data_IF_964142219187
#
_entry.id   IF_964142219187
#
_cell.length_a   1.000
_cell.length_b   1.000
_cell.length_c   1.000
_cell.angle_alpha   90.00
_cell.angle_beta   90.00
_cell.angle_gamma   90.00
#
_symmetry.space_group_name_H-M   'P 1'
#
loop_
_entity.id
_entity.type
_entity.pdbx_description
1 polymer ?
#
# COMPACT_ATOMS: atom_id res chain seq x y z
N UNK A 1 8.10 -22.05 8.95
CA UNK A 1 7.59 -21.68 7.69
C UNK A 1 6.18 -21.36 8.08
N UNK A 2 5.51 -20.10 8.27
CA UNK A 2 4.28 -19.81 9.32
C UNK A 2 3.12 -20.43 8.20
N UNK A 3 2.32 -21.52 8.46
CA UNK A 3 1.05 -21.71 7.86
C UNK A 3 0.37 -20.16 7.56
N UNK A 4 -0.07 -19.61 6.62
CA UNK A 4 -1.34 -18.82 6.48
C UNK A 4 -2.71 -19.42 5.90
N UNK A 5 -3.95 -18.91 6.03
CA UNK A 5 -5.15 -19.51 5.99
C UNK A 5 -5.71 -18.16 5.89
N UNK A 6 -6.32 -18.19 4.98
CA UNK A 6 -6.72 -16.94 4.47
C UNK A 6 -8.43 -17.31 3.89
N UNK A 7 -9.33 -16.55 4.34
CA UNK A 7 -10.87 -16.83 4.49
C UNK A 7 -11.11 -14.99 3.70
N UNK A 8 -12.18 -15.31 2.96
CA UNK A 8 -12.52 -13.65 2.26
C UNK A 8 -14.21 -13.07 3.03
N UNK A 9 -14.48 -12.07 3.47
CA UNK A 9 -16.01 -11.91 4.21
C UNK A 9 -16.39 -11.23 2.83
N UNK A 10 -18.18 -10.99 2.16
CA UNK A 10 -18.80 -10.59 1.55
C UNK A 10 -19.08 -9.53 1.81
N UNK A 11 -18.97 -8.60 3.08
CA UNK A 11 -19.29 -7.63 3.50
C UNK A 11 -18.13 -7.29 4.20
N UNK A 12 -18.13 -5.58 4.10
CA UNK A 12 -17.24 -4.67 5.85
C UNK A 12 -17.40 -4.86 6.91
N UNK A 13 -18.97 -5.08 7.25
CA UNK A 13 -19.61 -5.12 8.63
C UNK A 13 -19.09 -6.74 9.13
N UNK A 14 -18.96 -7.73 8.06
CA UNK A 14 -18.65 -9.22 8.35
C UNK A 14 -17.36 -9.31 8.77
N UNK A 15 -16.09 -8.30 7.74
CA UNK A 15 -15.36 -8.52 8.95
C UNK A 15 -14.84 -7.91 10.12
N UNK A 16 -15.57 -6.71 9.99
CA UNK A 16 -15.39 -5.66 11.42
C UNK A 16 -15.72 -6.61 12.47
N UNK A 17 -16.79 -7.36 11.98
CA UNK A 17 -17.59 -8.45 12.90
C UNK A 17 -16.88 -9.30 13.60
N UNK A 18 -15.36 -10.36 13.26
CA UNK A 18 -14.93 -11.00 12.73
C UNK A 18 -13.19 -10.42 13.70
N UNK A 19 -12.69 -9.28 13.06
CA UNK A 19 -11.99 -8.53 13.67
C UNK A 19 -12.09 -8.05 15.49
N UNK A 20 -13.30 -7.62 15.54
CA UNK A 20 -13.16 -7.65 16.45
C UNK A 20 -13.44 -8.59 17.49
N UNK A 21 -14.14 -9.87 17.01
CA UNK A 21 -14.32 -10.71 18.13
C UNK A 21 -12.65 -11.69 18.12
N UNK A 22 -11.85 -11.11 17.35
CA UNK A 22 -10.27 -12.03 17.46
C UNK A 22 -9.43 -10.76 18.26
N UNK A 23 -10.09 -9.51 18.70
CA UNK A 23 -8.90 -8.46 18.99
C UNK A 23 -8.17 -7.79 17.80
N UNK A 24 -8.45 -8.58 16.84
CA UNK A 24 -7.69 -7.73 15.57
C UNK A 24 -7.82 -6.78 15.08
N UNK A 25 -6.42 -5.95 14.92
CA UNK A 25 -6.38 -4.71 14.33
C UNK A 25 -6.94 -5.30 12.54
N UNK A 26 -7.57 -4.06 11.91
CA UNK A 26 -8.07 -3.96 10.64
C UNK A 26 -6.84 -2.96 9.76
N UNK A 27 -6.44 -3.47 8.81
CA UNK A 27 -5.40 -3.14 7.81
C UNK A 27 -5.91 -2.47 6.50
N UNK A 28 -5.80 -1.54 6.11
CA UNK A 28 -6.56 -1.06 4.65
C UNK A 28 -5.26 -0.81 3.75
N UNK A 29 -5.39 -1.79 2.20
CA UNK A 29 -4.65 -1.62 1.52
C UNK A 29 -5.82 -1.02 0.53
N UNK A 30 -4.75 0.40 0.02
CA UNK A 30 -5.46 0.96 -0.88
C UNK A 30 -5.09 0.25 -2.40
N UNK A 31 -5.88 0.59 -3.64
CA UNK A 31 -5.11 0.15 -4.86
C UNK A 31 -6.16 1.36 -5.98
N UNK A 32 -5.47 1.46 -6.81
CA UNK A 32 -6.21 1.88 -8.03
C UNK A 32 -7.90 1.49 -8.14
N UNK A 33 -8.03 0.13 -8.34
CA UNK A 33 -9.24 -0.60 -8.60
C UNK A 33 -10.09 -1.05 -7.63
N UNK A 34 -9.23 -1.01 -6.45
CA UNK A 34 -10.68 -1.47 -4.97
C UNK A 34 -9.50 -1.17 -3.60
N UNK A 35 -10.26 -0.87 -2.72
CA UNK A 35 -9.85 -1.07 -1.23
C UNK A 35 -9.85 -2.27 -0.70
N UNK A 36 -8.74 -2.89 -0.52
CA UNK A 36 -8.86 -4.30 0.61
C UNK A 36 -8.37 -3.91 1.94
N UNK A 37 -9.35 -4.65 3.01
CA UNK A 37 -9.65 -4.42 4.33
C UNK A 37 -8.87 -5.76 4.88
N UNK A 38 -8.41 -5.62 5.37
CA UNK A 38 -7.20 -7.11 6.23
C UNK A 38 -7.28 -7.21 7.68
N UNK A 39 -7.80 -7.98 7.94
CA UNK A 39 -7.57 -8.57 9.88
C UNK A 39 -6.32 -9.74 9.79
N UNK A 40 -5.68 -9.79 10.82
CA UNK A 40 -4.81 -10.42 10.82
C UNK A 40 -4.51 -11.14 12.41
N UNK A 41 -4.60 -12.69 12.71
CA UNK A 41 -4.45 -12.69 14.27
C UNK A 41 -3.58 -14.18 13.96
N UNK A 42 -2.67 -14.18 14.78
CA UNK A 42 -1.83 -15.63 14.93
C UNK A 42 -2.46 -16.10 16.31
N UNK A 43 -2.65 -17.81 15.85
CA UNK A 43 -3.08 -18.26 16.64
C UNK A 43 -1.95 -18.87 17.65
N UNK A 44 -2.18 -19.69 18.60
CA UNK A 44 -1.46 -19.96 19.63
C UNK A 44 -0.28 -21.32 19.12
N UNK A 45 -1.29 -21.76 18.21
CA UNK A 45 -0.38 -23.07 17.35
C UNK A 45 0.64 -22.50 16.11
N UNK A 46 0.45 -20.93 16.01
CA UNK A 46 1.61 -20.07 15.43
C UNK A 46 1.43 -20.10 13.89
N UNK A 47 -0.24 -20.53 13.43
CA UNK A 47 -0.95 -20.51 11.88
C UNK A 47 -1.24 -18.89 12.28
N UNK A 48 -0.87 -17.65 11.10
CA UNK A 48 -1.60 -16.53 10.66
C UNK A 48 -3.03 -17.00 9.67
N UNK A 49 -4.40 -16.81 10.60
CA UNK A 49 -5.61 -16.51 10.13
C UNK A 49 -5.67 -15.11 9.33
N UNK A 50 -6.17 -14.75 8.21
CA UNK A 50 -6.38 -13.81 7.46
C UNK A 50 -7.88 -13.72 6.84
N UNK A 51 -8.58 -12.98 7.38
CA UNK A 51 -9.77 -12.26 6.97
C UNK A 51 -9.35 -11.07 5.80
N UNK A 52 -10.39 -11.26 4.73
CA UNK A 52 -10.06 -10.12 3.97
C UNK A 52 -11.44 -9.53 3.43
N UNK A 53 -12.13 -8.06 3.08
CA UNK A 53 -12.92 -7.57 2.34
C UNK A 53 -12.45 -6.60 1.10
N UNK A 54 -12.77 -6.98 -0.11
CA UNK A 54 -12.57 -6.29 -1.12
C UNK A 54 -13.49 -5.51 -1.52
N UNK A 55 -13.74 -4.24 -1.97
CA UNK A 55 -14.64 -3.35 -2.18
C UNK A 55 -13.70 -2.79 -3.78
N UNK A 56 -14.49 -3.11 -4.79
CA UNK A 56 -14.34 -3.02 -5.90
C UNK A 56 -14.53 -1.16 -6.46
N UNK A 57 -14.17 -0.58 -6.85
CA UNK A 57 -14.61 0.86 -7.27
C UNK A 57 -15.31 0.76 -8.27
N UNK A 58 -16.55 1.31 -8.90
CA UNK A 58 -17.35 1.44 -9.94
C UNK A 58 -15.96 1.96 -11.16
N UNK A 59 -16.52 1.60 -12.33
CA UNK A 59 -15.35 2.01 -13.38
C UNK A 59 -14.82 3.12 -13.70
N UNK A 60 -15.65 4.40 -13.62
CA UNK A 60 -15.50 5.28 -13.99
C UNK A 60 -14.39 5.91 -12.92
N UNK A 61 -14.44 6.05 -11.57
CA UNK A 61 -13.59 6.11 -10.46
C UNK A 61 -12.22 5.22 -10.43
N UNK A 62 -12.31 4.12 -11.07
CA UNK A 62 -11.06 3.09 -11.04
C UNK A 62 -10.18 3.29 -11.83
N UNK A 63 -10.74 3.94 -13.17
CA UNK A 63 -9.88 4.65 -14.55
C UNK A 63 -9.69 6.07 -14.20
N UNK A 64 -10.06 6.82 -13.14
CA UNK A 64 -9.86 8.38 -12.45
C UNK A 64 -8.28 7.93 -11.79
N UNK A 65 -8.73 6.85 -10.88
CA UNK A 65 -7.51 6.69 -9.99
C UNK A 65 -6.81 6.28 -10.61
N UNK A 66 -6.67 5.23 -11.17
CA UNK A 66 -5.27 4.18 -12.41
C UNK A 66 -4.44 5.67 -13.11
N UNK A 67 -5.62 6.61 -13.77
CA UNK A 67 -5.02 7.70 -14.50
C UNK A 67 -4.05 8.27 -13.39
N UNK A 68 -4.26 8.54 -12.27
CA UNK A 68 -3.61 9.14 -10.90
C UNK A 68 -2.62 8.60 -10.21
N UNK A 69 -2.42 7.29 -10.48
CA UNK A 69 -1.35 6.26 -9.83
C UNK A 69 -0.07 5.82 -10.21
N UNK A 70 1.01 6.60 -9.23
CA UNK A 70 2.03 6.45 -9.87
C UNK A 70 2.83 5.63 -9.60
N UNK A 71 4.30 4.90 -10.08
CA UNK A 71 5.15 4.18 -9.20
C UNK A 71 6.48 5.06 -8.78
N UNK A 72 6.41 5.83 -7.99
CA UNK A 72 7.77 6.19 -7.36
C UNK A 72 9.32 5.24 -6.63
N UNK A 73 10.61 5.98 -7.21
CA UNK A 73 11.24 5.05 -6.85
C UNK A 73 12.50 6.04 -6.27
N UNK A 74 12.54 6.09 -5.20
CA UNK A 74 13.39 6.11 -4.26
C UNK A 74 15.10 5.28 -3.83
N UNK A 75 16.05 6.41 -3.70
CA UNK A 75 17.64 6.03 -3.26
C UNK A 75 17.69 6.44 -1.86
N UNK A 76 18.38 5.83 -0.77
CA UNK A 76 19.47 7.01 -0.08
C UNK A 76 20.76 5.52 -0.03
N UNK A 77 21.56 6.09 0.89
CA UNK A 77 22.55 5.82 1.12
C UNK A 77 23.24 5.34 2.56
N UNK A 78 22.41 4.54 3.45
CA UNK A 78 22.88 4.11 4.31
C UNK A 78 24.15 3.66 4.72
N UNK A 79 25.00 3.93 5.31
CA UNK A 79 26.53 3.39 6.07
C UNK A 79 27.08 3.23 4.52
N UNK A 80 27.40 3.98 3.13
CA UNK A 80 28.27 3.56 2.03
C UNK A 80 27.49 2.31 1.34
N UNK A 81 26.15 2.09 1.38
CA UNK A 81 25.34 1.15 0.36
C UNK A 81 24.00 1.86 0.27
N UNK A 82 23.91 1.65 -1.65
CA UNK A 82 22.46 2.07 -2.00
C UNK A 82 21.22 1.16 -1.27
N UNK A 83 20.41 1.81 -0.69
CA UNK A 83 18.89 1.30 -0.69
C UNK A 83 18.19 1.86 -1.42
N UNK A 84 17.47 1.06 -2.27
CA UNK A 84 16.51 1.21 -2.99
C UNK A 84 14.82 1.28 -2.25
N UNK A 85 13.91 2.19 -2.70
CA UNK A 85 12.73 1.83 -2.19
C UNK A 85 11.76 1.87 -3.32
N UNK A 86 10.71 1.07 -3.50
CA UNK A 86 9.56 1.41 -4.71
C UNK A 86 8.33 1.85 -4.05
N UNK A 87 7.50 2.62 -3.91
CA UNK A 87 6.09 3.04 -3.68
C UNK A 87 5.12 2.87 -5.20
N UNK A 88 4.22 2.64 -4.85
CA UNK A 88 2.98 2.62 -5.77
C UNK A 88 2.10 3.75 -4.93
N UNK A 89 1.56 5.15 -5.78
CA UNK A 89 1.13 5.61 -4.83
C UNK A 89 -0.13 6.55 -5.80
N UNK A 90 -1.67 6.41 -5.30
CA UNK A 90 -2.67 7.00 -5.80
C UNK A 90 -2.58 8.70 -4.75
N UNK A 91 -2.23 9.61 -4.98
CA UNK A 91 -2.55 10.88 -4.64
C UNK A 91 -3.60 11.03 -4.20
N UNK A 92 -4.58 11.26 -3.16
CA UNK A 92 -5.76 11.82 -3.45
C UNK A 92 -5.58 13.48 -4.12
N UNK A 93 -6.20 13.97 -4.79
CA UNK A 93 -6.23 15.49 -5.82
C UNK A 93 -7.67 15.83 -4.96
N UNK A 94 -6.88 16.79 -3.81
CA UNK A 94 -8.72 18.08 -4.00
C UNK A 94 -8.97 18.26 -5.42
N UNK A 95 -10.25 18.98 -5.60
CA UNK A 95 -11.25 19.27 -6.04
C UNK A 95 -10.67 20.46 -6.27
N UNK A 96 -9.83 21.36 -7.19
CA UNK A 96 -9.45 22.57 -7.46
C UNK A 96 -8.01 22.91 -7.41
N UNK A 97 -7.37 21.89 -6.91
CA UNK A 97 -5.70 22.11 -6.43
C UNK A 97 -4.92 21.93 -7.74
N UNK A 98 -3.82 23.16 -7.91
CA UNK A 98 -3.12 23.26 -9.14
C UNK A 98 -1.95 22.11 -8.54
N UNK A 99 -1.58 21.73 -7.83
CA UNK A 99 -0.71 20.56 -7.62
C UNK A 99 -0.51 19.68 -8.86
N UNK A 100 0.62 19.32 -9.29
CA UNK A 100 1.06 18.09 -10.07
C UNK A 100 0.52 17.10 -9.34
N UNK A 101 0.20 16.20 -10.03
CA UNK A 101 -0.48 14.66 -9.27
C UNK A 101 0.80 13.92 -9.04
N UNK A 102 2.23 13.65 -10.02
CA UNK A 102 3.26 13.59 -9.60
C UNK A 102 4.12 13.84 -8.40
N UNK A 103 4.28 15.25 -8.07
CA UNK A 103 5.07 15.28 -7.03
C UNK A 103 4.12 15.30 -5.82
N UNK A 104 2.73 15.73 -5.72
CA UNK A 104 2.13 14.82 -4.74
C UNK A 104 2.53 13.19 -4.20
N UNK A 105 2.51 12.60 -5.91
CA UNK A 105 2.72 10.77 -5.16
C UNK A 105 4.28 10.63 -4.97
N UNK A 106 5.55 11.73 -4.86
CA UNK A 106 6.74 11.78 -4.16
C UNK A 106 6.53 12.18 -2.91
N UNK A 107 5.58 13.22 -2.62
CA UNK A 107 5.96 13.95 -1.50
C UNK A 107 5.17 12.63 -0.07
N UNK A 108 4.10 11.72 -0.99
CA UNK A 108 3.50 10.85 -0.35
C UNK A 108 4.30 9.16 -0.23
N UNK A 109 4.93 9.12 -1.09
CA UNK A 109 5.71 7.47 -1.22
C UNK A 109 6.97 8.51 -0.23
N UNK A 110 7.63 9.68 -0.26
CA UNK A 110 8.68 9.94 0.88
C UNK A 110 8.70 9.59 2.00
N UNK A 111 7.07 10.32 2.33
CA UNK A 111 6.84 10.17 3.88
C UNK A 111 6.30 8.69 4.09
N UNK A 112 5.71 8.36 3.35
CA UNK A 112 5.41 6.54 3.53
C UNK A 112 6.61 5.61 4.20
N UNK A 113 7.94 5.57 3.37
CA UNK A 113 9.43 5.34 3.11
C UNK A 113 9.66 5.49 4.46
N UNK A 114 9.77 7.31 4.98
CA UNK A 114 10.62 7.49 6.36
C UNK A 114 9.63 6.73 7.38
N UNK A 115 7.94 6.63 7.42
CA UNK A 115 7.59 6.41 8.18
C UNK A 115 7.99 4.52 8.64
N UNK A 116 7.82 3.88 7.40
CA UNK A 116 7.96 2.36 7.88
C UNK A 116 9.29 1.78 7.34
N UNK A 117 10.47 2.58 7.30
CA UNK A 117 12.06 2.31 6.94
C UNK A 117 12.74 3.22 7.96
N UNK A 118 12.78 4.77 8.11
CA UNK A 118 13.52 4.97 9.23
C UNK A 118 13.84 4.29 10.37
N UNK A 119 13.23 3.59 11.56
CA UNK A 119 13.77 2.40 11.87
C UNK A 119 14.94 1.06 11.65
N UNK A 120 14.82 1.21 10.19
CA UNK A 120 15.37 -0.39 9.47
C UNK A 120 15.99 0.15 8.47
N UNK A 121 16.42 0.77 8.13
CA UNK A 121 17.51 1.40 7.39
C UNK A 121 17.88 2.98 7.42
N UNK A 122 17.27 3.42 8.25
CA UNK A 122 17.56 5.16 8.57
C UNK A 122 17.10 6.23 7.37
N UNK A 123 16.22 5.63 6.42
CA UNK A 123 15.34 6.49 5.34
C UNK A 123 14.52 7.78 6.11
N UNK A 124 14.65 8.68 5.72
CA UNK A 124 14.37 10.08 5.76
C UNK A 124 14.09 10.95 4.89
N UNK A 125 13.15 12.04 4.86
CA UNK A 125 12.32 12.69 3.85
C UNK A 125 14.01 13.68 3.26
N UNK A 126 14.81 14.05 4.33
CA UNK A 126 15.59 15.02 3.50
C UNK A 126 17.14 14.23 3.49
N UNK A 127 17.12 12.75 3.27
CA UNK A 127 18.05 11.56 3.05
C UNK A 127 17.57 10.84 1.51
N UNK A 128 16.10 10.55 1.40
CA UNK A 128 15.82 10.33 0.23
C UNK A 128 15.94 11.26 -1.19
N UNK A 129 16.15 10.54 -2.28
CA UNK A 129 16.11 11.15 -3.27
C UNK A 129 15.11 10.08 -4.04
N UNK A 130 14.52 11.00 -5.11
CA UNK A 130 13.40 10.23 -5.96
C UNK A 130 14.43 10.10 -7.19
N UNK A 131 14.97 8.72 -7.49
CA UNK A 131 14.88 8.55 -8.79
C UNK A 131 14.18 8.54 -10.26
N UNK A 132 12.81 8.59 -10.01
CA UNK A 132 12.00 8.21 -10.97
C UNK A 132 10.85 8.27 -10.12
N UNK A 133 9.35 8.85 -11.16
CA UNK A 133 8.65 8.86 -11.12
C UNK A 133 7.23 8.50 -12.38
N UNK A 134 7.07 7.60 -12.08
CA UNK A 134 6.23 7.09 -13.63
C UNK A 134 4.46 6.64 -12.99
N UNK A 135 4.17 6.73 -14.26
CA UNK A 135 2.32 6.51 -14.22
C UNK A 135 2.47 5.00 -13.83
N UNK A 136 1.41 4.32 -13.27
CA UNK A 136 1.52 2.72 -12.91
C UNK A 136 0.72 2.40 -14.13
N UNK A 137 1.55 1.11 -14.72
CA UNK A 137 0.24 0.69 -15.94
C UNK A 137 0.39 -0.72 -15.28
N UNK A 138 -0.85 -1.33 -15.67
CA UNK A 138 -1.25 -3.02 -14.61
C UNK A 138 -0.42 -3.91 -15.21
N UNK A 139 0.51 -3.84 -16.54
CA UNK A 139 0.77 -4.96 -16.90
C UNK A 139 2.35 -5.04 -15.90
N UNK A 140 2.38 -4.16 -15.21
CA UNK A 140 3.82 -3.66 -14.16
C UNK A 140 3.90 -4.77 -12.94
N UNK A 141 2.29 -5.39 -12.58
CA UNK A 141 2.10 -5.83 -11.48
C UNK A 141 1.40 -6.57 -11.12
N UNK A 142 1.50 -7.55 -12.27
CA UNK A 142 1.10 -8.89 -12.12
C UNK A 142 2.18 -10.05 -11.00
N UNK A 143 3.64 -9.33 -11.20
CA UNK A 143 4.47 -10.33 -10.48
C UNK A 143 4.82 -9.92 -9.09
N UNK A 144 4.14 -9.16 -8.49
CA UNK A 144 3.90 -8.51 -7.08
C UNK A 144 2.79 -8.95 -6.09
N UNK A 145 2.08 -9.84 -6.79
CA UNK A 145 1.34 -10.67 -5.77
C UNK A 145 1.19 -12.41 -6.51
N UNK A 146 2.65 -13.05 -6.10
CA UNK A 146 1.92 -14.26 -6.54
C UNK A 146 0.92 -15.03 -5.86
N UNK A 147 0.34 -15.58 -7.27
CA UNK A 147 -0.95 -16.45 -6.81
C UNK A 147 -0.26 -17.48 -6.19
#
# INVERSE_FOLDING_TARGET
MTTVRTDTADTLAELKAWAAYHDATITVVDYWDAVTFRADVVSDDGVLYRYLYREEFPPPVALKRRRNTFTVECVHEPAGALCFHVRVVTPQLSDGELVDPAYLAELVAVATIQRERRLRCGATAENLMILTTTRTYAADHASYWGR
#
